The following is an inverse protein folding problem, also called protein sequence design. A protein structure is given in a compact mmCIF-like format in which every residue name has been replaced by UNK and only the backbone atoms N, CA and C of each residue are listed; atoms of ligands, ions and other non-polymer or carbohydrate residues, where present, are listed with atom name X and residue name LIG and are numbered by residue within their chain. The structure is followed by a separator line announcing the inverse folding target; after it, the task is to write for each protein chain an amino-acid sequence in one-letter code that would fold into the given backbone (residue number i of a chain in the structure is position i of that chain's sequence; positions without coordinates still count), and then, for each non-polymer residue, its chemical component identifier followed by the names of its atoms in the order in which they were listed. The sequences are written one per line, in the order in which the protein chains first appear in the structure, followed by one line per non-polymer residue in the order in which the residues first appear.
data_IF_089766511429
#
_entry.id   IF_089766511429
#
_cell.length_a   1.000
_cell.length_b   1.000
_cell.length_c   1.000
_cell.angle_alpha   90.00
_cell.angle_beta   90.00
_cell.angle_gamma   90.00
#
_symmetry.space_group_name_H-M   'P 1'
#
loop_
_entity.id
_entity.type
_entity.pdbx_description
1 polymer ?
#
# COMPACT_ATOMS: atom_id res chain seq x y z
N UNK A 1 17.78 0.81 -17.46
CA UNK A 1 18.85 1.08 -17.75
C UNK A 1 20.30 1.67 -16.81
N UNK A 2 19.26 2.80 -16.46
CA UNK A 2 20.40 3.55 -15.66
C UNK A 2 20.57 3.03 -14.36
N UNK A 3 20.02 2.03 -13.90
CA UNK A 3 20.79 1.50 -12.67
C UNK A 3 21.92 0.57 -12.55
N UNK A 4 21.77 -0.25 -13.86
CA UNK A 4 22.98 -1.50 -14.17
C UNK A 4 24.25 -0.60 -14.68
N UNK A 5 24.00 0.79 -15.19
CA UNK A 5 25.54 0.92 -15.55
C UNK A 5 25.98 1.86 -14.59
N UNK A 6 25.00 2.31 -13.51
CA UNK A 6 25.68 3.12 -12.10
C UNK A 6 26.16 1.87 -11.34
N UNK A 7 25.98 0.58 -10.70
CA UNK A 7 26.29 -0.89 -10.77
C UNK A 7 27.61 -0.85 -11.16
N UNK A 8 27.58 -1.14 -12.24
CA UNK A 8 29.02 -1.25 -13.56
C UNK A 8 29.76 -0.45 -12.77
N UNK A 9 30.01 0.66 -13.05
CA UNK A 9 31.24 1.68 -12.57
C UNK A 9 31.08 1.72 -10.98
N UNK A 10 30.28 1.54 -10.19
CA UNK A 10 31.08 1.14 -8.72
C UNK A 10 31.35 0.22 -8.37
N UNK A 11 31.32 -0.98 -9.22
CA UNK A 11 32.08 -2.53 -8.78
C UNK A 11 32.75 -2.90 -9.99
N UNK A 12 32.93 -2.30 -10.67
CA UNK A 12 34.34 -2.29 -11.83
C UNK A 12 33.76 -3.81 -12.81
N UNK A 13 32.34 -4.11 -12.76
CA UNK A 13 31.89 -5.01 -13.24
C UNK A 13 30.17 -5.65 -13.49
N UNK A 14 29.97 -5.69 -14.67
CA UNK A 14 28.41 -6.21 -14.88
C UNK A 14 28.21 -7.09 -14.47
N UNK A 15 27.37 -7.23 -13.10
CA UNK A 15 26.74 -8.37 -12.89
C UNK A 15 25.79 -9.23 -13.80
N UNK A 16 26.04 -10.37 -13.54
CA UNK A 16 25.38 -11.45 -14.35
C UNK A 16 23.80 -10.98 -14.59
N UNK A 17 23.26 -11.17 -15.66
CA UNK A 17 21.20 -11.11 -15.23
C UNK A 17 20.90 -12.18 -14.69
N UNK A 18 20.33 -11.63 -13.72
CA UNK A 18 19.16 -12.53 -12.86
C UNK A 18 18.72 -13.55 -14.09
N UNK A 19 18.41 -14.78 -13.82
CA UNK A 19 17.87 -15.57 -14.90
C UNK A 19 16.02 -15.29 -15.08
N UNK A 20 15.45 -13.88 -15.39
CA UNK A 20 14.14 -14.12 -14.93
C UNK A 20 13.35 -14.82 -16.07
N UNK A 21 13.25 -16.07 -15.97
CA UNK A 21 12.47 -16.77 -17.00
C UNK A 21 10.83 -15.75 -16.87
N UNK A 22 10.66 -15.31 -16.09
CA UNK A 22 9.35 -15.12 -16.05
C UNK A 22 8.61 -13.50 -16.09
N UNK A 23 7.83 -12.80 -17.22
CA UNK A 23 7.97 -11.67 -17.66
C UNK A 23 6.51 -11.15 -16.55
N UNK A 24 6.76 -9.87 -15.91
CA UNK A 24 6.05 -9.35 -15.22
C UNK A 24 4.99 -8.90 -15.94
N UNK A 25 3.65 -9.47 -15.75
CA UNK A 25 2.38 -8.49 -16.27
C UNK A 25 2.48 -7.11 -15.81
N UNK A 26 2.22 -6.32 -17.14
CA UNK A 26 2.11 -4.87 -16.77
C UNK A 26 0.96 -4.29 -17.32
N UNK A 27 -0.29 -3.98 -16.88
CA UNK A 27 -1.62 -3.49 -17.19
C UNK A 27 -1.67 -1.98 -16.70
N UNK A 28 -1.91 -1.16 -17.72
CA UNK A 28 -1.91 0.43 -17.46
C UNK A 28 -3.24 0.70 -17.73
N UNK A 29 -3.34 1.20 -16.37
CA UNK A 29 -5.52 1.49 -16.18
C UNK A 29 -5.10 2.46 -14.82
N UNK A 30 -6.66 2.53 -14.37
CA UNK A 30 -6.86 3.47 -12.88
C UNK A 30 -7.28 1.99 -12.27
N UNK A 31 -6.14 1.68 -11.34
CA UNK A 31 -6.09 0.38 -10.44
C UNK A 31 -7.42 0.25 -9.87
N UNK A 32 -7.51 1.57 -9.49
CA UNK A 32 -9.56 0.96 -8.50
C UNK A 32 -10.58 0.68 -9.61
N UNK A 33 -10.30 0.74 -10.37
CA UNK A 33 -11.24 0.44 -11.59
C UNK A 33 -11.14 -0.51 -12.57
N UNK A 34 -10.16 -1.10 -12.83
CA UNK A 34 -9.13 -2.60 -12.84
C UNK A 34 -10.05 -3.56 -12.10
N UNK A 35 -10.52 -4.72 -12.55
CA UNK A 35 -10.51 -6.16 -11.92
C UNK A 35 -9.36 -6.96 -11.62
N UNK A 36 -8.88 -6.79 -10.54
CA UNK A 36 -7.53 -7.65 -10.15
C UNK A 36 -7.53 -8.73 -10.26
N UNK A 37 -8.47 -9.48 -10.18
CA UNK A 37 -8.66 -10.86 -9.86
C UNK A 37 -8.53 -11.77 -11.57
N UNK A 38 -8.74 -10.51 -12.59
CA UNK A 38 -9.02 -10.92 -14.18
C UNK A 38 -7.69 -10.82 -14.43
N UNK A 39 -6.78 -10.16 -13.88
CA UNK A 39 -4.86 -9.94 -14.05
C UNK A 39 -4.37 -10.89 -13.72
N UNK A 40 -4.50 -11.18 -12.19
CA UNK A 40 -3.75 -11.94 -11.62
C UNK A 40 -5.07 -12.61 -10.96
N UNK A 41 -5.20 -13.63 -10.80
CA UNK A 41 -6.23 -14.49 -9.45
C UNK A 41 -5.46 -14.31 -8.27
N UNK A 42 -6.24 -14.11 -7.54
CA UNK A 42 -5.53 -14.51 -5.96
C UNK A 42 -5.25 -15.78 -5.91
N UNK A 43 -4.33 -15.98 -5.25
CA UNK A 43 -4.06 -17.34 -4.81
C UNK A 43 -3.22 -17.45 -2.97
N UNK A 44 -3.21 -18.04 -2.23
CA UNK A 44 -2.84 -18.36 -0.94
C UNK A 44 -1.62 -17.65 -0.49
N UNK A 45 -0.83 -17.47 -1.58
CA UNK A 45 0.83 -16.72 -1.76
C UNK A 45 0.94 -15.73 -2.13
N UNK A 46 -0.22 -15.25 -2.86
CA UNK A 46 -0.41 -14.01 -3.41
C UNK A 46 -0.32 -12.92 -2.45
N UNK A 47 0.79 -11.93 -2.58
CA UNK A 47 0.28 -10.53 -1.31
C UNK A 47 0.44 -9.07 -2.65
N UNK A 48 -0.26 -8.54 -2.08
CA UNK A 48 -0.72 -7.00 -2.64
C UNK A 48 0.41 -5.87 -1.94
N UNK A 49 1.29 -5.37 -2.66
CA UNK A 49 1.96 -4.55 -1.87
C UNK A 49 2.21 -2.83 -2.96
N UNK A 50 2.07 -1.99 -2.33
CA UNK A 50 1.73 -0.71 -3.08
C UNK A 50 2.07 0.47 -2.19
N UNK A 51 2.19 1.55 -3.23
CA UNK A 51 2.86 3.09 -2.17
C UNK A 51 1.77 3.57 -3.30
N UNK A 52 0.29 3.85 -3.01
CA UNK A 52 -1.24 4.40 -3.43
C UNK A 52 -0.97 5.63 -3.28
N UNK A 53 -1.32 6.68 -4.12
CA UNK A 53 -1.41 8.20 -4.17
C UNK A 53 -1.86 8.64 -2.87
N UNK A 54 -1.41 9.93 -2.62
CA UNK A 54 -1.91 10.37 -0.92
C UNK A 54 -2.53 11.77 -1.11
N UNK A 55 -3.91 11.55 -1.29
CA UNK A 55 -4.67 12.80 -1.43
C UNK A 55 -5.72 12.99 -0.32
N UNK A 56 -5.98 13.89 0.41
CA UNK A 56 -6.57 14.35 1.71
C UNK A 56 -8.24 14.24 0.64
N UNK A 57 -8.96 14.89 1.63
CA UNK A 57 -10.61 15.15 1.09
C UNK A 57 -10.33 16.54 -0.12
N UNK A 58 -9.40 17.44 0.99
CA UNK A 58 -9.28 18.77 0.03
C UNK A 58 -8.55 18.90 -1.09
N UNK A 59 -7.51 17.92 -1.95
CA UNK A 59 -7.04 17.84 -2.66
C UNK A 59 -7.62 17.14 -3.91
N UNK A 60 -8.71 15.87 -3.70
CA UNK A 60 -8.98 15.12 -4.56
C UNK A 60 -9.87 15.83 -5.88
N UNK A 61 -9.44 15.15 -7.22
CA UNK A 61 -10.79 15.23 -8.22
C UNK A 61 -12.10 14.78 -8.11
N UNK A 62 -12.94 15.55 -8.47
CA UNK A 62 -14.08 14.67 -8.80
C UNK A 62 -14.44 13.25 -9.34
N UNK A 63 -13.39 12.82 -10.24
CA UNK A 63 -13.08 11.36 -10.23
C UNK A 63 -12.63 10.67 -9.67
N UNK A 64 -11.70 10.94 -8.67
CA UNK A 64 -11.04 10.61 -7.52
C UNK A 64 -11.89 10.33 -6.26
N UNK A 65 -12.76 11.10 -6.33
CA UNK A 65 -13.78 10.76 -5.36
C UNK A 65 -14.63 10.12 -5.86
N UNK A 66 -15.02 9.74 -6.89
CA UNK A 66 -16.05 8.67 -7.16
C UNK A 66 -15.42 7.35 -7.25
N UNK A 67 -14.12 7.19 -7.85
CA UNK A 67 -13.40 6.16 -7.52
C UNK A 67 -13.43 5.66 -6.24
N UNK A 68 -13.37 6.97 -5.18
CA UNK A 68 -13.29 6.13 -4.06
C UNK A 68 -14.76 5.60 -3.26
N UNK A 69 -15.65 6.61 -3.93
CA UNK A 69 -17.25 6.11 -3.97
C UNK A 69 -17.59 4.90 -4.58
N UNK A 70 -16.98 4.47 -5.62
CA UNK A 70 -17.30 2.84 -6.17
C UNK A 70 -16.65 1.78 -5.26
N UNK A 71 -15.23 1.80 -4.70
CA UNK A 71 -14.91 1.00 -4.28
C UNK A 71 -15.37 0.81 -2.73
N UNK A 72 -15.43 2.47 -2.13
CA UNK A 72 -16.02 1.73 -0.57
C UNK A 72 -17.76 1.29 -0.89
N UNK A 73 -17.93 1.96 -2.15
CA UNK A 73 -20.01 1.29 -2.06
C UNK A 73 -20.72 1.88 -1.61
N UNK A 74 -20.08 3.50 -1.42
CA UNK A 74 -21.07 4.02 -0.25
C UNK A 74 -20.58 5.72 -0.66
N UNK A 75 -21.40 6.72 -0.97
CA UNK A 75 -21.07 8.39 -0.91
C UNK A 75 -20.76 9.13 0.28
N UNK A 76 -21.07 7.90 1.69
CA UNK A 76 -20.78 8.42 2.97
C UNK A 76 -19.20 8.36 3.44
N UNK A 77 -18.22 8.95 2.74
CA UNK A 77 -16.91 8.75 2.96
C UNK A 77 -16.28 9.08 4.49
N UNK A 78 -17.19 10.55 4.94
CA UNK A 78 -16.48 11.23 5.92
C UNK A 78 -15.31 11.88 5.23
N UNK A 79 -13.97 11.38 6.09
CA UNK A 79 -12.52 12.76 5.98
C UNK A 79 -11.96 11.41 5.25
N UNK A 80 -12.50 10.29 4.79
CA UNK A 80 -11.04 9.17 4.13
C UNK A 80 -10.30 9.47 3.42
N UNK A 81 -9.11 9.42 3.51
CA UNK A 81 -8.02 9.54 2.28
C UNK A 81 -7.76 8.59 1.06
N UNK A 82 -7.72 9.15 -0.44
CA UNK A 82 -7.95 8.74 -1.29
C UNK A 82 -7.00 7.01 -1.25
N UNK A 83 -6.09 7.30 -0.50
CA UNK A 83 -5.15 5.70 -0.28
C UNK A 83 -5.95 4.69 0.50
N UNK A 84 -7.31 5.20 1.23
CA UNK A 84 -7.89 3.74 1.57
C UNK A 84 -8.56 2.98 0.81
N UNK A 85 -9.03 3.91 -0.62
CA UNK A 85 -9.78 2.83 -1.89
C UNK A 85 -8.19 1.90 -1.63
N UNK A 86 -7.60 1.39 -1.78
CA UNK A 86 -6.48 0.71 -2.10
C UNK A 86 -6.54 -0.53 -0.89
N UNK A 87 -6.84 -0.04 0.77
CA UNK A 87 -6.87 -0.98 1.61
C UNK A 87 -7.77 -1.92 1.28
N UNK A 88 -9.18 -0.91 0.75
CA UNK A 88 -10.49 -1.80 0.94
C UNK A 88 -10.46 -2.50 -0.90
N UNK A 89 -9.79 -2.43 -1.48
CA UNK A 89 -9.20 -2.90 -3.11
C UNK A 89 -9.26 -3.80 -2.44
N UNK A 90 -8.37 -4.09 -1.30
CA UNK A 90 -7.42 -5.14 -1.47
C UNK A 90 -7.90 -6.43 -0.83
N UNK A 91 -9.05 -5.15 0.38
CA UNK A 91 -9.86 -6.91 0.93
C UNK A 91 -10.97 -7.07 0.13
N UNK A 92 -11.29 -6.12 -1.41
CA UNK A 92 -11.96 -7.13 -1.82
C UNK A 92 -11.61 -8.23 -2.74
N UNK A 93 -10.33 -8.09 -3.43
CA UNK A 93 -9.37 -8.96 -4.11
C UNK A 93 -9.18 -10.00 -3.50
N UNK A 94 -9.49 -9.85 -2.27
CA UNK A 94 -8.89 -11.31 -1.57
C UNK A 94 -10.30 -12.29 -1.38
N UNK A 95 -11.33 -11.64 -1.02
CA UNK A 95 -12.98 -12.08 -0.72
C UNK A 95 -13.06 -13.45 -0.67
N UNK A 96 -12.75 -13.84 -2.32
CA UNK A 96 -12.95 -15.48 -2.42
C UNK A 96 -11.80 -16.34 -1.79
N UNK A 97 -10.64 -16.21 -0.90
CA UNK A 97 -9.48 -16.30 -0.45
C UNK A 97 -9.36 -17.25 1.30
N UNK A 98 -9.12 -17.94 2.19
CA UNK A 98 -9.29 -17.84 2.94
C UNK A 98 -7.84 -17.66 3.53
N UNK A 99 -7.17 -16.93 3.19
CA UNK A 99 -5.19 -16.16 3.21
C UNK A 99 -5.32 -15.33 2.31
N UNK A 100 -4.59 -13.90 2.65
CA UNK A 100 -4.32 -13.12 1.57
C UNK A 100 -3.33 -12.13 2.43
N UNK A 101 -2.74 -11.58 2.03
CA UNK A 101 -1.60 -10.69 2.29
C UNK A 101 -1.78 -9.57 1.58
N UNK A 102 -1.73 -7.98 2.15
CA UNK A 102 -1.47 -6.82 1.56
C UNK A 102 -0.35 -6.24 2.64
N UNK A 103 0.19 -5.11 2.14
CA UNK A 103 1.11 -3.91 3.05
C UNK A 103 0.82 -2.87 1.79
N UNK A 104 0.85 -1.95 2.40
CA UNK A 104 0.26 -0.31 1.84
C UNK A 104 1.43 1.04 2.42
N UNK A 105 1.78 1.62 1.66
CA UNK A 105 2.18 2.91 2.20
C UNK A 105 1.54 3.81 2.30
N UNK A 106 0.99 4.62 3.55
CA UNK A 106 0.29 5.71 3.12
C UNK A 106 0.76 6.75 4.07
N UNK A 107 0.11 7.73 4.26
CA UNK A 107 -0.33 8.93 5.23
C UNK A 107 -0.35 8.68 6.54
N UNK A 108 0.40 8.94 7.59
CA UNK A 108 -0.11 9.06 9.15
C UNK A 108 -1.71 8.96 9.42
N UNK A 109 -1.55 9.95 8.30
CA UNK A 109 -3.84 10.26 8.71
C UNK A 109 -4.44 8.97 8.90
N UNK A 110 -4.05 7.64 8.00
CA UNK A 110 -4.99 6.58 8.51
C UNK A 110 -4.75 5.77 9.46
N UNK A 111 -4.01 6.17 10.35
CA UNK A 111 -3.86 5.41 11.71
C UNK A 111 -4.34 7.21 12.82
N UNK A 112 -4.73 7.65 12.39
CA UNK A 112 -5.26 9.19 13.50
C UNK A 112 -6.65 9.69 12.84
N UNK A 113 -7.31 10.01 14.20
CA UNK A 113 -8.67 10.41 13.94
C UNK A 113 -10.15 9.59 13.23
N UNK A 114 -10.78 10.44 12.60
CA UNK A 114 -11.98 9.84 11.88
C UNK A 114 -11.43 8.55 10.84
N UNK A 115 -10.27 8.70 10.46
CA UNK A 115 -10.16 7.29 9.31
C UNK A 115 -10.08 6.49 10.28
N UNK A 116 -9.13 6.01 11.43
CA UNK A 116 -9.29 5.10 12.26
C UNK A 116 -11.00 4.04 12.31
N UNK A 117 -11.38 5.17 12.72
CA UNK A 117 -12.62 4.78 13.09
C UNK A 117 -13.91 4.23 12.12
N UNK A 118 -13.20 4.55 10.47
CA UNK A 118 -13.75 4.07 9.50
C UNK A 118 -13.00 2.40 8.76
N UNK A 119 -11.66 3.02 8.23
CA UNK A 119 -10.68 2.04 7.86
C UNK A 119 -10.73 0.50 8.77
N UNK A 120 -10.22 0.98 9.70
CA UNK A 120 -9.78 -0.82 10.44
C UNK A 120 -10.88 -1.25 10.52
N UNK A 121 -12.29 -1.00 11.60
CA UNK A 121 -13.16 -1.46 12.05
C UNK A 121 -13.88 -2.46 10.37
N UNK A 122 -13.68 -1.76 9.22
CA UNK A 122 -14.15 -2.40 8.31
C UNK A 122 -13.41 -3.83 7.85
N UNK A 123 -12.03 -3.41 8.32
CA UNK A 123 -10.95 -4.71 7.75
C UNK A 123 -10.82 -5.96 8.51
N UNK A 124 -11.08 -5.32 9.93
CA UNK A 124 -11.31 -6.48 11.18
C UNK A 124 -12.39 -7.35 10.98
N UNK A 125 -13.73 -6.43 10.88
CA UNK A 125 -14.66 -7.70 10.20
C UNK A 125 -14.87 -8.32 9.42
N UNK A 126 -13.91 -8.25 8.23
CA UNK A 126 -13.67 -8.95 7.22
C UNK A 126 -12.98 -9.60 7.32
N UNK A 127 -12.68 -10.04 8.78
CA UNK A 127 -11.65 -11.34 9.30
C UNK A 127 -9.98 -10.94 8.93
N UNK A 128 -9.45 -9.41 8.50
CA UNK A 128 -8.01 -9.12 8.66
C UNK A 128 -7.71 -8.63 9.95
N UNK A 129 -6.17 -8.68 9.84
CA UNK A 129 -5.66 -8.54 10.88
C UNK A 129 -3.95 -7.75 10.95
N UNK A 130 -4.06 -6.60 11.95
CA UNK A 130 -2.52 -6.05 11.63
C UNK A 130 -1.73 -7.11 11.92
N UNK A 131 -0.69 -7.73 10.85
CA UNK A 131 0.89 -8.45 10.94
C UNK A 131 1.18 -7.86 11.40
N UNK A 132 2.03 -6.42 10.82
CA UNK A 132 3.12 -5.34 11.13
C UNK A 132 2.59 -3.92 10.93
N UNK A 133 3.32 -3.27 11.65
CA UNK A 133 3.34 -1.77 11.11
C UNK A 133 4.76 -0.57 11.53
N UNK A 134 4.52 -0.15 10.39
CA UNK A 134 5.95 0.91 10.61
C UNK A 134 5.31 2.03 11.70
N UNK A 135 5.51 3.22 12.55
CA UNK A 135 5.25 4.01 13.12
C UNK A 135 5.47 5.01 12.09
N UNK A 136 5.02 6.33 12.30
CA UNK A 136 5.29 7.22 11.55
C UNK A 136 6.90 7.84 10.79
N UNK A 137 7.32 7.80 9.81
CA UNK A 137 8.36 8.11 9.38
C UNK A 137 8.26 9.13 8.60
N UNK A 138 9.45 9.93 8.11
CA UNK A 138 9.53 10.65 7.15
C UNK A 138 10.15 10.16 5.28
N UNK A 139 9.05 10.31 4.84
CA UNK A 139 9.11 9.90 3.10
C UNK A 139 9.95 10.97 2.93
N UNK A 140 10.80 11.33 2.04
CA UNK A 140 11.41 11.93 1.93
C UNK A 140 11.97 11.52 0.34
N UNK A 141 11.44 12.03 -0.92
CA UNK A 141 11.14 12.06 -2.47
C UNK A 141 13.36 12.65 -2.34
N UNK A 142 13.84 12.05 -3.46
CA UNK A 142 14.88 12.84 -3.90
C UNK A 142 14.70 13.79 -5.02
N UNK A 143 13.53 14.06 -5.35
CA UNK A 143 13.50 14.71 -6.50
C UNK A 143 13.04 16.52 -5.59
N UNK A 144 14.24 17.35 -6.21
CA UNK A 144 13.89 18.93 -5.60
C UNK A 144 12.64 19.32 -5.44
N UNK A 145 12.80 19.86 -4.42
CA UNK A 145 11.34 20.80 -4.18
C UNK A 145 10.26 19.60 -3.17
N UNK A 146 10.44 18.45 -3.12
CA UNK A 146 9.76 17.51 -2.43
C UNK A 146 9.06 17.85 -1.16
N UNK A 147 7.76 18.10 -0.39
CA UNK A 147 7.89 18.10 0.52
C UNK A 147 7.91 16.84 1.50
N UNK A 148 8.44 17.07 2.71
CA UNK A 148 8.65 15.76 3.47
C UNK A 148 7.44 14.84 3.95
N UNK A 149 6.59 14.12 3.47
CA UNK A 149 5.58 13.64 3.86
C UNK A 149 5.54 12.75 5.10
N UNK A 150 4.87 12.65 5.88
CA UNK A 150 4.81 11.67 7.52
C UNK A 150 3.93 10.50 6.79
N UNK A 151 4.62 9.20 6.54
CA UNK A 151 4.17 8.02 6.43
C UNK A 151 4.02 6.81 7.55
N UNK A 152 3.67 6.40 7.09
CA UNK A 152 2.96 4.31 8.04
C UNK A 152 3.03 3.53 6.69
N UNK A 153 3.74 2.39 7.10
CA UNK A 153 3.41 1.31 6.39
C UNK A 153 2.48 0.38 7.25
N UNK A 154 1.31 -0.21 6.85
CA UNK A 154 0.67 -0.78 7.33
C UNK A 154 0.40 -2.20 7.03
N UNK A 155 0.62 -3.53 7.24
CA UNK A 155 0.98 -4.77 6.52
C UNK A 155 -0.15 -5.59 7.04
N UNK A 156 -1.16 -6.10 6.90
CA UNK A 156 -2.51 -7.09 6.73
C UNK A 156 -2.29 -8.35 6.71
N UNK A 157 -3.04 -9.76 6.95
CA UNK A 157 -2.89 -10.60 6.77
C UNK A 157 -4.80 -11.13 7.43
N UNK A 158 -5.18 -12.63 6.77
CA UNK A 158 -6.24 -13.20 7.16
C UNK A 158 -5.18 -14.82 7.70
N UNK A 159 -4.48 -14.67 7.96
CA UNK A 159 -4.01 -16.22 8.57
C UNK A 159 -3.75 -16.13 10.03
N UNK A 160 -3.06 -17.18 10.70
CA UNK A 160 -3.59 -17.60 12.17
C UNK A 160 -2.64 -16.47 12.88
N UNK A 161 -3.47 -16.56 13.96
CA UNK A 161 -2.95 -15.81 14.79
C UNK A 161 -1.25 -15.67 15.33
N UNK A 162 -0.61 -14.64 15.29
CA UNK A 162 0.86 -14.92 15.36
C UNK A 162 0.83 -12.91 16.07
N UNK A 163 1.81 -12.68 16.84
CA UNK A 163 1.79 -11.47 17.42
C UNK A 163 2.08 -10.69 16.74
N UNK A 164 0.97 -9.39 16.45
CA UNK A 164 1.77 -8.08 14.93
C UNK A 164 3.03 -7.22 16.32
N UNK A 165 3.91 -7.75 14.86
CA UNK A 165 5.09 -6.65 15.27
C UNK A 165 4.70 -5.17 14.55
N UNK A 166 5.47 -4.20 15.99
CA UNK A 166 5.06 -2.96 15.53
C UNK A 166 6.70 -2.27 16.04
N UNK A 167 7.23 -1.70 14.14
CA UNK A 167 8.14 -1.12 14.25
C UNK A 167 8.50 0.29 14.60
N UNK A 168 9.09 0.87 15.55
CA UNK A 168 9.21 2.41 16.02
C UNK A 168 10.06 2.82 15.68
N UNK A 169 10.80 4.07 15.70
CA UNK A 169 11.75 5.13 15.07
C UNK A 169 11.90 5.50 16.36
N UNK A 170 13.34 6.26 16.89
CA UNK A 170 14.11 6.39 17.92
C UNK A 170 13.92 8.29 17.39
N UNK A 171 13.75 8.32 15.94
CA UNK A 171 14.03 9.90 15.18
C UNK A 171 13.10 9.71 13.66
N UNK A 172 12.08 10.43 13.26
CA UNK A 172 11.25 10.54 12.01
C UNK A 172 12.45 9.62 10.79
N UNK A 173 13.59 9.58 11.16
CA UNK A 173 14.57 9.37 10.11
C UNK A 173 15.26 8.89 10.43
N UNK A 174 15.47 7.58 11.04
CA UNK A 174 16.01 6.68 11.35
C UNK A 174 15.81 5.09 11.05
N UNK A 175 16.30 4.25 11.72
CA UNK A 175 16.14 2.72 11.36
C UNK A 175 15.25 2.46 12.47
N UNK A 176 14.14 1.67 11.97
CA UNK A 176 13.47 1.10 12.90
C UNK A 176 13.99 0.25 13.84
N UNK A 177 13.76 0.08 14.95
CA UNK A 177 14.26 -0.66 16.18
C UNK A 177 12.58 -1.70 16.78
#
# INVERSE_FOLDING_TARGET
MLFRSKLTASLGWAPDRLPIQEQATIVVGNALRLEWASICPPTEDTIVAGNPPFLGPHSRSKEQLQDLQLVWGTKDLGRLDYVTAWHRKSEQYFESTKRGRFALVSTNSVSQGDQVARLFPSLFAAGWRLRFAHQTFAWTSEAVGAAAVHCVITGFDKAEPTPPLLYAYTQVRGEPI
#
